data_IF_773973931153
#
_entry.id   IF_773973931153
#
_cell.length_a   1.000
_cell.length_b   1.000
_cell.length_c   1.000
_cell.angle_alpha   90.00
_cell.angle_beta   90.00
_cell.angle_gamma   90.00
#
_symmetry.space_group_name_H-M   'P 1'
#
loop_
_entity.id
_entity.type
_entity.pdbx_description
1 polymer ?
#
# COMPACT_ATOMS: atom_id res chain seq x y z
N UNK A 1 8.55 3.39 -6.60
CA UNK A 1 7.71 1.71 -6.44
C UNK A 1 6.17 1.75 -7.07
N UNK A 2 5.74 0.99 -7.59
CA UNK A 2 4.29 0.93 -8.18
C UNK A 2 3.64 0.01 -7.08
N UNK A 3 2.52 0.40 -6.79
CA UNK A 3 2.27 -0.49 -5.67
C UNK A 3 0.32 -0.43 -5.69
N UNK A 4 0.15 -1.80 -5.18
CA UNK A 4 -1.66 -1.85 -5.76
C UNK A 4 -1.66 -2.05 -4.13
N UNK A 5 -2.71 -1.11 -3.78
CA UNK A 5 -3.88 -1.33 -2.71
C UNK A 5 -4.36 -2.84 -1.83
N UNK A 6 -4.06 -3.01 -1.22
CA UNK A 6 -4.76 -4.43 -0.71
C UNK A 6 -6.21 -4.49 -0.55
N UNK A 7 -6.87 -5.61 -0.82
CA UNK A 7 -8.47 -5.34 -0.93
C UNK A 7 -9.15 -5.04 0.25
N UNK A 8 -8.45 -5.10 0.99
CA UNK A 8 -8.88 -4.53 2.70
C UNK A 8 -9.17 -3.43 2.47
N UNK A 9 -8.19 -2.75 2.34
CA UNK A 9 -8.20 -1.04 2.51
C UNK A 9 -9.46 -0.25 1.41
N UNK A 10 -9.46 -1.32 0.10
CA UNK A 10 -10.26 -0.99 -0.92
C UNK A 10 -12.27 -1.06 -0.22
N UNK A 11 -11.91 -1.56 0.47
CA UNK A 11 -13.46 -2.39 1.02
C UNK A 11 -13.78 -1.79 2.30
N UNK A 12 -12.58 -1.10 3.20
CA UNK A 12 -12.81 0.25 4.53
C UNK A 12 -12.80 1.33 3.62
N UNK A 13 -12.68 2.03 2.54
CA UNK A 13 -12.65 2.99 1.58
C UNK A 13 -11.69 3.46 2.21
N UNK A 14 -10.36 3.47 2.91
CA UNK A 14 -8.93 4.26 2.76
C UNK A 14 -8.50 4.41 1.64
N UNK A 15 -8.40 5.84 1.57
CA UNK A 15 -8.31 6.67 0.21
C UNK A 15 -6.76 6.93 0.55
N UNK A 16 -5.38 7.12 -0.49
CA UNK A 16 -4.29 7.49 -0.40
C UNK A 16 -4.38 8.64 -1.02
N UNK A 17 -3.86 9.85 0.11
CA UNK A 17 -3.44 10.91 -0.62
C UNK A 17 -2.10 10.93 -0.85
N UNK A 18 -1.23 11.72 -1.41
CA UNK A 18 0.09 11.82 -1.79
C UNK A 18 0.00 12.45 -0.07
N UNK A 19 1.51 12.56 -0.15
CA UNK A 19 2.19 12.67 1.60
C UNK A 19 1.61 11.90 2.39
N UNK A 20 0.68 10.68 2.54
CA UNK A 20 0.21 9.86 3.39
C UNK A 20 1.51 8.76 3.76
N UNK A 21 1.75 8.19 4.89
CA UNK A 21 2.67 7.38 5.52
C UNK A 21 2.07 6.27 5.30
N UNK A 22 2.35 5.08 4.90
CA UNK A 22 2.05 4.00 4.55
C UNK A 22 3.00 2.53 4.73
N UNK A 23 2.47 1.79 5.13
CA UNK A 23 3.28 0.44 5.17
C UNK A 23 2.66 -0.67 4.13
N UNK A 24 3.99 -0.62 3.27
CA UNK A 24 4.42 -1.50 2.11
C UNK A 24 4.89 -2.74 2.10
N UNK A 25 4.02 -4.18 1.96
CA UNK A 25 4.77 -5.64 1.75
C UNK A 25 5.62 -5.14 0.44
N UNK A 26 6.85 -5.71 0.42
CA UNK A 26 7.12 -6.25 -0.63
C UNK A 26 7.44 -7.60 -1.31
N UNK A 27 7.81 -7.97 -1.99
CA UNK A 27 7.98 -9.78 -2.68
C UNK A 27 9.47 -9.38 -2.63
N UNK A 28 9.99 -10.64 -1.91
CA UNK A 28 11.41 -10.92 -2.24
C UNK A 28 12.13 -10.98 -3.81
N UNK A 29 11.34 -11.16 -4.17
CA UNK A 29 11.69 -11.06 -6.16
C UNK A 29 11.74 -9.79 -6.79
N UNK A 30 11.09 -9.12 -6.00
CA UNK A 30 10.40 -7.44 -7.24
C UNK A 30 10.85 -6.77 -6.36
N UNK A 31 11.75 -5.89 -5.60
CA UNK A 31 11.66 -4.87 -4.73
C UNK A 31 11.22 -3.65 -5.95
N UNK A 32 10.65 -3.63 -6.89
CA UNK A 32 10.13 -2.62 -7.80
C UNK A 32 8.73 -2.34 -7.69
N UNK A 33 8.01 -3.58 -7.47
CA UNK A 33 6.23 -3.83 -6.85
C UNK A 33 6.17 -3.81 -5.46
N UNK A 34 5.53 -3.38 -5.01
CA UNK A 34 4.41 -3.33 -3.35
C UNK A 34 3.25 -3.34 -3.35
N UNK A 35 2.84 -3.95 -1.95
CA UNK A 35 1.64 -4.08 -1.47
C UNK A 35 1.46 -3.61 -0.84
N UNK A 36 0.58 -2.07 -0.79
CA UNK A 36 0.12 -1.16 0.87
C UNK A 36 -0.80 -2.13 1.43
N UNK A 37 -0.64 -2.08 2.67
CA UNK A 37 -1.40 -2.92 3.63
C UNK A 37 -2.29 -2.06 4.49
N UNK A 38 -1.26 -1.01 5.56
CA UNK A 38 -1.98 -0.04 5.97
C UNK A 38 -1.37 1.08 5.87
N UNK A 39 -1.87 2.20 6.29
CA UNK A 39 -1.88 3.46 6.24
C UNK A 39 -1.80 4.04 8.03
N UNK A 40 -0.98 4.54 8.41
CA UNK A 40 -0.41 5.24 9.64
C UNK A 40 -1.54 6.72 9.41
N UNK A 41 -2.06 6.92 10.57
CA UNK A 41 -2.87 7.82 10.90
C UNK A 41 -2.27 9.27 11.46
#
# INVERSE_FOLDING_TARGET
>A
VLGHIAGKMRQHYIRILPEDRVVVELSPYDLSRGRIVYRYK
#
